data_IF_551279809170
#
_entry.id   IF_551279809170
#
_cell.length_a   1.000
_cell.length_b   1.000
_cell.length_c   1.000
_cell.angle_alpha   90.00
_cell.angle_beta   90.00
_cell.angle_gamma   90.00
#
_symmetry.space_group_name_H-M   'P 1'
#
loop_
_entity.id
_entity.type
_entity.pdbx_description
1 polymer ?
#
# COMPACT_ATOMS: atom_id res chain seq x y z
N UNK A 1 -22.13 25.27 26.60
CA UNK A 1 -22.63 24.21 27.48
C UNK A 1 -24.26 23.70 26.80
N UNK A 2 -24.11 22.81 25.38
CA UNK A 2 -25.22 22.35 24.61
C UNK A 2 -24.64 21.24 24.40
N UNK A 3 -23.84 20.39 24.74
CA UNK A 3 -23.09 19.26 24.10
C UNK A 3 -23.60 17.07 24.72
N UNK A 4 -24.25 17.66 25.79
CA UNK A 4 -24.94 16.39 26.23
C UNK A 4 -26.49 16.33 26.41
N UNK A 5 -27.06 16.84 25.27
CA UNK A 5 -28.14 16.11 24.68
C UNK A 5 -28.26 14.95 23.97
N UNK A 6 -27.49 14.14 24.58
CA UNK A 6 -27.76 12.99 24.11
C UNK A 6 -29.15 12.35 24.30
N UNK A 7 -29.70 12.43 22.80
CA UNK A 7 -31.39 11.67 22.78
C UNK A 7 -30.74 10.64 22.83
N UNK A 8 -31.23 10.34 24.21
CA UNK A 8 -31.96 8.99 24.88
C UNK A 8 -33.12 8.93 23.79
N UNK A 9 -32.48 8.60 22.84
CA UNK A 9 -33.21 7.77 21.34
C UNK A 9 -34.25 6.31 22.75
N UNK A 10 -35.08 6.42 23.18
CA UNK A 10 -35.98 5.79 23.44
C UNK A 10 -36.02 4.56 22.23
N UNK A 11 -35.18 3.99 21.60
CA UNK A 11 -34.94 2.99 20.82
C UNK A 11 -35.66 1.56 21.47
N UNK A 12 -37.36 1.78 21.22
CA UNK A 12 -37.94 0.54 21.96
C UNK A 12 -37.30 -0.44 21.09
N UNK A 13 -37.19 -1.46 21.73
CA UNK A 13 -36.50 -3.02 21.18
C UNK A 13 -37.68 -3.34 20.85
N UNK A 14 -38.20 -3.37 19.26
CA UNK A 14 -39.11 -4.12 18.63
C UNK A 14 -39.21 -5.72 18.37
N UNK A 15 -37.19 -5.83 18.74
CA UNK A 15 -37.18 -7.12 18.49
C UNK A 15 -37.84 -8.41 19.61
N UNK A 16 -38.13 -9.62 19.12
CA UNK A 16 -38.41 -10.61 19.74
C UNK A 16 -39.23 -10.31 20.57
N UNK A 17 -39.61 -10.44 21.69
CA UNK A 17 -40.53 -10.55 22.92
C UNK A 17 -41.38 -9.12 23.29
N UNK A 18 -40.40 -8.07 22.70
CA UNK A 18 -40.08 -6.92 23.41
C UNK A 18 -41.56 -5.98 21.81
N UNK A 19 -42.01 -6.56 20.91
CA UNK A 19 -42.32 -6.28 19.82
C UNK A 19 -44.46 -6.34 20.46
N UNK A 20 -44.86 -5.32 19.94
CA UNK A 20 -45.95 -5.17 20.89
C UNK A 20 -47.16 -6.54 19.67
N UNK A 21 -46.68 -7.05 18.69
CA UNK A 21 -47.38 -8.00 17.99
C UNK A 21 -46.50 -9.50 18.06
N UNK A 22 -45.71 -9.60 18.97
CA UNK A 22 -45.08 -10.99 19.27
C UNK A 22 -46.36 -11.71 20.31
N UNK A 23 -46.13 -13.25 19.24
CA UNK A 23 -47.17 -14.13 19.84
C UNK A 23 -48.56 -13.36 19.91
N UNK A 24 -49.16 -12.50 18.91
CA UNK A 24 -50.13 -12.81 18.44
C UNK A 24 -50.75 -13.59 17.61
N UNK A 25 -51.89 -14.42 17.69
CA UNK A 25 -52.00 -15.65 16.54
C UNK A 25 -52.84 -15.36 15.11
N UNK A 26 -52.75 -14.06 15.28
CA UNK A 26 -53.61 -13.58 14.08
C UNK A 26 -52.24 -13.21 13.26
N UNK A 27 -50.79 -13.06 13.88
CA UNK A 27 -49.82 -12.56 13.06
C UNK A 27 -49.24 -13.52 12.37
N UNK A 28 -49.78 -13.40 10.97
CA UNK A 28 -49.91 -14.46 9.48
C UNK A 28 -48.31 -14.56 9.80
N UNK A 29 -47.22 -14.99 9.79
CA UNK A 29 -45.65 -15.28 9.60
C UNK A 29 -46.09 -16.02 8.24
N UNK A 30 -45.48 -14.88 7.26
CA UNK A 30 -45.34 -15.24 5.91
C UNK A 30 -44.67 -16.43 5.54
N UNK A 31 -44.98 -17.44 5.00
CA UNK A 31 -44.03 -18.73 4.71
C UNK A 31 -43.12 -18.28 3.55
N UNK A 32 -42.02 -18.87 3.71
CA UNK A 32 -40.61 -18.57 2.99
C UNK A 32 -40.84 -19.06 1.66
N UNK A 33 -41.64 -19.61 1.07
CA UNK A 33 -42.10 -19.33 -0.38
C UNK A 33 -42.51 -17.77 -0.56
N UNK A 34 -43.67 -17.44 0.38
CA UNK A 34 -44.04 -16.15 0.29
C UNK A 34 -43.30 -14.72 0.28
N UNK A 35 -42.41 -15.30 1.42
CA UNK A 35 -41.23 -14.27 1.14
C UNK A 35 -40.50 -14.24 -0.06
N UNK A 36 -39.78 -15.47 -0.61
CA UNK A 36 -39.30 -15.14 -1.82
C UNK A 36 -39.88 -14.77 -3.09
N UNK A 37 -40.83 -15.16 -3.16
CA UNK A 37 -41.76 -14.61 -4.20
C UNK A 37 -42.09 -12.83 -4.66
N UNK A 38 -42.47 -12.66 -3.39
CA UNK A 38 -42.75 -11.06 -2.90
C UNK A 38 -40.77 -10.45 -3.15
N UNK A 39 -40.01 -10.87 -2.80
CA UNK A 39 -38.53 -10.95 -2.71
C UNK A 39 -38.08 -10.64 -3.79
N UNK A 40 -38.70 -11.30 -5.43
CA UNK A 40 -38.44 -11.74 -6.29
C UNK A 40 -39.23 -10.49 -7.26
N UNK A 41 -40.36 -10.35 -6.29
CA UNK A 41 -41.36 -9.23 -7.12
C UNK A 41 -40.48 -8.10 -7.45
N UNK A 42 -40.14 -7.75 -5.73
CA UNK A 42 -39.48 -6.44 -5.75
C UNK A 42 -37.86 -6.42 -6.32
N UNK A 43 -37.54 -6.92 -6.78
CA UNK A 43 -35.90 -7.23 -7.19
C UNK A 43 -35.83 -6.22 -8.47
N UNK A 44 -34.78 -5.58 -8.81
CA UNK A 44 -34.23 -5.50 -9.73
C UNK A 44 -35.75 -4.39 -10.22
N UNK A 45 -35.90 -4.55 -11.90
CA UNK A 45 -36.72 -3.72 -13.02
C UNK A 45 -38.15 -3.40 -12.21
N UNK A 46 -38.55 -4.81 -11.50
CA UNK A 46 -39.95 -4.97 -11.18
C UNK A 46 -40.39 -3.89 -10.06
N UNK A 47 -39.60 -3.68 -9.20
CA UNK A 47 -39.30 -2.70 -8.53
C UNK A 47 -40.32 -1.49 -8.80
N UNK A 48 -41.60 -0.86 -8.49
CA UNK A 48 -42.36 0.44 -8.63
C UNK A 48 -41.38 1.54 -8.53
N UNK A 49 -40.33 1.66 -7.63
CA UNK A 49 -39.27 2.66 -7.38
C UNK A 49 -38.15 2.37 -8.59
N UNK A 50 -37.93 1.28 -9.36
CA UNK A 50 -36.68 1.13 -10.59
C UNK A 50 -36.82 2.21 -11.29
N UNK A 51 -35.47 2.79 -11.34
CA UNK A 51 -35.38 3.68 -12.35
C UNK A 51 -36.26 5.72 -11.59
N UNK A 52 -36.27 5.76 -10.74
CA UNK A 52 -37.19 6.45 -10.07
C UNK A 52 -35.91 7.71 -9.49
N UNK A 53 -35.95 8.97 -9.57
CA UNK A 53 -34.78 9.56 -9.29
C UNK A 53 -35.44 10.49 -8.35
N UNK A 54 -34.48 10.10 -6.92
CA UNK A 54 -34.85 11.04 -5.88
C UNK A 54 -34.32 11.83 -5.82
N UNK A 55 -35.81 13.31 -5.77
CA UNK A 55 -34.88 15.14 -5.44
C UNK A 55 -33.94 15.21 -4.50
N UNK A 56 -33.17 16.33 -5.39
CA UNK A 56 -32.46 16.71 -4.84
C UNK A 56 -32.47 16.79 -2.95
N UNK A 57 -33.66 17.89 -2.69
CA UNK A 57 -34.23 18.36 -1.28
C UNK A 57 -34.17 16.93 -0.32
N UNK A 58 -34.76 15.89 -0.84
CA UNK A 58 -34.86 14.63 -0.08
C UNK A 58 -33.30 13.63 -0.27
N UNK A 59 -32.02 14.12 -0.99
CA UNK A 59 -30.95 13.30 -0.86
C UNK A 59 -30.19 14.36 0.13
N UNK A 60 -30.43 15.63 0.30
CA UNK A 60 -29.62 16.55 1.39
C UNK A 60 -30.42 16.43 2.30
N UNK A 61 -31.58 16.05 2.61
CA UNK A 61 -32.38 15.42 4.28
C UNK A 61 -31.73 14.05 4.90
N UNK A 62 -31.44 13.17 3.33
CA UNK A 62 -30.45 12.01 3.96
C UNK A 62 -29.45 12.45 4.43
N UNK A 63 -28.77 13.08 3.50
CA UNK A 63 -27.22 13.57 3.81
C UNK A 63 -27.38 13.55 4.81
N UNK A 64 -28.08 15.29 5.79
CA UNK A 64 -28.17 15.77 7.26
C UNK A 64 -28.44 14.67 8.10
N UNK A 65 -28.87 13.56 7.72
CA UNK A 65 -29.02 12.64 8.58
C UNK A 65 -28.14 11.85 8.73
N UNK A 66 -27.27 11.27 8.04
CA UNK A 66 -26.35 10.08 8.00
C UNK A 66 -24.93 10.88 8.32
N UNK A 67 -24.67 11.94 8.12
CA UNK A 67 -23.46 12.90 7.89
C UNK A 67 -23.29 12.58 9.28
N UNK A 68 -21.46 12.20 10.17
CA UNK A 68 -20.89 12.52 11.13
C UNK A 68 -21.99 11.10 12.20
N UNK A 69 -22.78 10.45 12.07
CA UNK A 69 -23.20 9.63 12.70
C UNK A 69 -22.48 8.13 12.42
N UNK A 70 -21.58 7.74 13.82
CA UNK A 70 -20.71 6.45 13.70
C UNK A 70 -21.74 5.46 13.72
N UNK A 71 -20.89 4.42 13.02
CA UNK A 71 -21.74 2.88 13.06
C UNK A 71 -21.71 2.30 14.26
N UNK A 72 -22.64 1.51 14.89
CA UNK A 72 -22.18 0.77 15.98
C UNK A 72 -21.38 -0.53 15.70
N UNK A 73 -20.66 -0.72 16.59
CA UNK A 73 -19.67 -1.83 16.78
C UNK A 73 -20.10 -2.90 16.47
N UNK A 74 -21.29 -3.35 16.55
CA UNK A 74 -21.61 -4.90 15.70
C UNK A 74 -21.65 -4.98 14.34
N UNK A 75 -22.53 -3.20 13.57
CA UNK A 75 -22.85 -3.25 12.49
C UNK A 75 -21.11 -3.45 11.61
N UNK A 76 -20.51 -2.71 12.52
CA UNK A 76 -18.85 -2.42 11.67
C UNK A 76 -18.50 -4.21 11.58
N UNK A 77 -18.71 -4.83 12.89
CA UNK A 77 -18.18 -6.21 12.53
C UNK A 77 -18.62 -6.59 11.50
N UNK A 78 -20.29 -6.73 10.82
CA UNK A 78 -20.82 -7.63 10.28
C UNK A 78 -20.18 -7.20 9.09
N UNK A 79 -20.03 -6.08 8.35
CA UNK A 79 -19.77 -5.03 7.47
C UNK A 79 -18.29 -6.03 6.84
N UNK A 80 -17.21 -5.78 8.26
CA UNK A 80 -15.86 -6.50 7.99
C UNK A 80 -15.86 -7.62 7.53
N UNK A 81 -16.59 -8.69 8.02
CA UNK A 81 -16.64 -10.16 7.97
C UNK A 81 -17.21 -10.34 6.97
N UNK A 82 -18.30 -9.90 6.48
CA UNK A 82 -18.86 -9.75 4.72
C UNK A 82 -17.66 -9.30 3.78
N UNK A 83 -16.65 -8.60 3.69
CA UNK A 83 -15.84 -7.90 2.95
C UNK A 83 -14.44 -8.99 3.18
N UNK A 84 -14.50 -9.15 4.17
CA UNK A 84 -12.83 -10.30 4.41
C UNK A 84 -13.12 -11.18 2.93
N UNK A 85 -11.53 -11.53 2.64
CA UNK A 85 -11.70 -12.18 1.47
C UNK A 85 -12.18 -12.02 0.02
N UNK A 86 -13.10 -10.62 0.14
CA UNK A 86 -13.65 -10.73 -1.16
C UNK A 86 -12.08 -9.84 -2.06
N UNK A 87 -11.97 -9.90 -3.06
CA UNK A 87 -10.85 -9.49 -4.30
C UNK A 87 -11.61 -9.19 -5.62
N UNK A 88 -11.31 -8.13 -5.84
CA UNK A 88 -11.73 -7.42 -6.92
C UNK A 88 -11.42 -7.79 -8.33
N UNK A 89 -12.34 -8.03 -9.43
CA UNK A 89 -12.25 -8.91 -10.39
C UNK A 89 -11.09 -7.95 -10.79
N UNK A 90 -10.43 -8.60 -12.14
CA UNK A 90 -9.37 -7.76 -13.06
C UNK A 90 -9.70 -6.38 -13.72
N UNK A 91 -10.93 -6.78 -14.66
CA UNK A 91 -11.76 -5.83 -15.28
C UNK A 91 -12.10 -4.43 -13.56
N UNK A 92 -12.76 -4.81 -12.83
CA UNK A 92 -12.98 -3.82 -12.24
C UNK A 92 -11.15 -2.81 -11.32
N UNK A 93 -10.51 -3.97 -11.50
CA UNK A 93 -9.23 -3.26 -11.26
C UNK A 93 -8.66 -2.36 -12.24
N UNK A 94 -9.19 -2.49 -13.26
CA UNK A 94 -8.82 -2.11 -14.67
C UNK A 94 -9.07 -0.35 -14.39
N UNK A 95 -10.55 -0.47 -14.44
CA UNK A 95 -11.78 0.40 -13.99
C UNK A 95 -10.97 1.40 -13.01
N UNK A 96 -10.80 1.10 -12.07
CA UNK A 96 -10.59 1.91 -11.22
C UNK A 96 -9.00 1.93 -11.11
N UNK A 97 -8.35 1.87 -11.87
CA UNK A 97 -7.07 2.85 -12.23
C UNK A 97 -6.66 3.80 -13.38
N UNK A 98 -7.96 3.53 -14.55
CA UNK A 98 -8.29 4.25 -14.85
C UNK A 98 -8.78 5.63 -14.83
N UNK A 99 -10.16 5.02 -13.83
CA UNK A 99 -10.85 6.49 -13.23
C UNK A 99 -9.62 7.40 -12.38
N UNK A 100 -9.15 6.97 -11.78
CA UNK A 100 -7.85 6.71 -11.17
C UNK A 100 -6.78 8.07 -11.57
N UNK A 101 -6.69 7.58 -13.20
CA UNK A 101 -4.98 8.55 -13.86
C UNK A 101 -6.01 9.55 -14.58
N UNK A 102 -7.23 9.34 -15.22
CA UNK A 102 -7.62 10.14 -15.51
C UNK A 102 -8.22 11.03 -14.63
N UNK A 103 -8.39 11.08 -13.38
CA UNK A 103 -8.82 12.28 -11.96
C UNK A 103 -7.08 13.42 -12.12
N UNK A 104 -6.11 12.61 -12.22
CA UNK A 104 -4.67 12.56 -11.83
C UNK A 104 -4.24 13.40 -13.09
N UNK A 105 -4.75 13.16 -14.99
CA UNK A 105 -4.67 14.17 -15.98
C UNK A 105 -5.26 15.43 -15.67
N UNK A 106 -6.85 15.58 -15.35
CA UNK A 106 -7.67 16.34 -14.86
C UNK A 106 -7.22 17.33 -13.22
N UNK A 107 -5.72 17.01 -13.43
CA UNK A 107 -5.07 17.85 -12.33
C UNK A 107 -5.68 17.50 -10.71
N UNK A 108 -6.32 16.30 -10.79
CA UNK A 108 -6.53 16.15 -9.44
C UNK A 108 -5.04 15.88 -8.65
N UNK A 109 -4.81 16.42 -6.94
CA UNK A 109 -3.88 16.12 -6.82
C UNK A 109 -3.92 15.24 -5.91
N UNK A 110 -3.28 14.23 -5.07
CA UNK A 110 -2.94 13.52 -4.24
C UNK A 110 -3.09 14.35 -2.84
N UNK A 111 -3.75 14.30 -1.81
CA UNK A 111 -3.97 14.73 -0.41
C UNK A 111 -2.76 15.14 0.31
N UNK A 112 -1.56 14.25 0.53
CA UNK A 112 -0.33 14.36 0.36
C UNK A 112 0.52 15.27 -0.57
N UNK A 113 0.44 15.48 -1.60
CA UNK A 113 1.42 16.23 -2.46
C UNK A 113 1.67 17.33 -1.77
N UNK A 114 3.04 17.67 -1.67
CA UNK A 114 3.38 18.82 -1.31
C UNK A 114 3.82 19.02 0.90
N UNK A 115 3.18 18.03 0.97
CA UNK A 115 3.10 17.73 2.19
C UNK A 115 4.44 17.11 2.70
N UNK A 116 5.27 17.69 4.28
CA UNK A 116 6.05 16.51 4.75
C UNK A 116 5.62 16.38 5.72
N UNK A 117 6.11 15.08 6.44
CA UNK A 117 5.80 14.12 7.63
C UNK A 117 6.86 15.30 9.00
N UNK A 118 6.47 15.35 9.39
CA UNK A 118 6.95 15.79 10.84
C UNK A 118 7.69 14.72 11.77
N UNK A 119 9.06 15.81 12.16
CA UNK A 119 9.93 14.88 12.58
C UNK A 119 9.58 13.74 13.36
N UNK A 120 8.63 14.31 14.69
CA UNK A 120 7.78 12.82 15.32
C UNK A 120 7.19 11.77 14.69
N UNK A 121 6.13 12.24 13.50
CA UNK A 121 5.79 11.02 12.41
C UNK A 121 7.04 10.59 12.17
N UNK A 122 8.02 10.87 11.85
CA UNK A 122 9.22 9.98 11.05
C UNK A 122 10.42 9.41 11.83
N UNK A 123 10.18 9.90 13.11
CA UNK A 123 10.68 8.71 14.04
C UNK A 123 9.61 7.31 15.00
N UNK A 124 8.30 7.81 14.73
CA UNK A 124 7.27 6.66 14.48
C UNK A 124 7.59 5.57 13.83
N UNK A 125 7.64 5.99 12.41
CA UNK A 125 7.73 5.14 11.57
C UNK A 125 9.07 4.66 11.54
N UNK A 126 9.55 4.93 11.81
CA UNK A 126 11.36 4.98 12.04
C UNK A 126 11.34 3.34 13.17
N UNK A 127 10.63 3.83 14.60
CA UNK A 127 10.81 3.48 15.44
C UNK A 127 10.07 1.32 15.09
N UNK A 128 8.63 1.47 14.30
CA UNK A 128 8.38 0.62 13.84
C UNK A 128 8.59 -0.10 12.99
N UNK A 129 9.56 0.30 12.12
CA UNK A 129 10.01 -0.43 11.58
C UNK A 129 11.41 -1.16 11.74
N UNK A 130 11.84 -0.73 12.78
CA UNK A 130 13.19 -0.90 13.46
C UNK A 130 13.33 -2.43 13.83
N UNK A 131 14.28 -3.83 13.84
CA UNK A 131 14.57 -4.54 13.60
C UNK A 131 13.73 -5.68 12.60
N UNK A 132 12.53 -4.99 11.97
CA UNK A 132 11.88 -5.44 10.93
C UNK A 132 13.07 -5.94 9.77
N UNK A 133 13.05 -7.21 9.45
CA UNK A 133 13.60 -7.53 8.04
C UNK A 133 12.65 -7.32 6.88
N UNK A 134 13.44 -6.92 5.68
CA UNK A 134 12.37 -6.65 4.27
C UNK A 134 11.49 -8.33 4.11
N UNK A 135 10.29 -8.32 3.66
CA UNK A 135 9.99 -9.56 3.59
C UNK A 135 11.17 -10.42 2.44
N UNK A 136 12.04 -9.07 1.53
CA UNK A 136 12.88 -9.45 0.08
C UNK A 136 14.37 -10.00 1.10
N UNK A 137 14.44 -9.97 2.20
CA UNK A 137 15.25 -10.24 2.61
C UNK A 137 16.33 -11.63 2.13
N UNK A 138 17.59 -11.23 1.58
CA UNK A 138 18.19 -12.58 0.92
C UNK A 138 17.37 -13.43 -0.38
N UNK A 139 16.70 -12.50 -1.00
CA UNK A 139 15.97 -12.78 -2.24
C UNK A 139 16.60 -12.10 -3.55
N UNK A 140 16.79 -12.88 -4.42
CA UNK A 140 17.41 -11.96 -5.61
C UNK A 140 16.13 -11.23 -6.13
N UNK A 141 16.94 -10.47 -7.02
CA UNK A 141 16.00 -9.51 -8.09
C UNK A 141 15.13 -10.43 -8.85
N UNK A 142 15.93 -11.64 -9.25
CA UNK A 142 15.03 -12.65 -10.63
C UNK A 142 14.04 -12.87 -9.24
N UNK A 143 14.51 -13.52 -8.79
CA UNK A 143 13.33 -14.21 -7.52
C UNK A 143 12.11 -13.04 -7.24
N UNK A 144 12.03 -12.03 -7.12
CA UNK A 144 11.21 -11.07 -6.51
C UNK A 144 10.44 -10.34 -7.60
N UNK A 145 11.24 -10.11 -8.94
CA UNK A 145 10.94 -9.20 -10.19
C UNK A 145 10.30 -10.40 -11.70
N UNK A 146 11.00 -11.68 -11.48
CA UNK A 146 11.14 -12.27 -12.73
C UNK A 146 12.88 -12.05 -13.35
N UNK A 147 13.36 -12.68 -13.94
CA UNK A 147 14.55 -12.49 -14.76
C UNK A 147 14.83 -11.88 -15.95
N UNK A 148 13.68 -11.45 -16.49
CA UNK A 148 13.82 -10.79 -17.63
C UNK A 148 13.61 -9.44 -17.16
N UNK A 149 12.65 -9.27 -16.34
CA UNK A 149 12.27 -7.99 -15.42
C UNK A 149 13.94 -7.43 -15.19
N UNK A 150 14.73 -8.73 -14.15
CA UNK A 150 15.72 -7.67 -13.33
C UNK A 150 17.09 -7.58 -13.96
N UNK A 151 16.93 -8.48 -15.35
CA UNK A 151 17.97 -8.26 -16.43
C UNK A 151 17.94 -6.45 -16.90
N UNK A 152 16.86 -6.23 -17.30
CA UNK A 152 16.32 -5.06 -17.56
C UNK A 152 16.64 -4.16 -16.86
N UNK A 153 16.47 -4.14 -15.35
CA UNK A 153 16.72 -3.22 -14.86
C UNK A 153 18.51 -3.17 -14.21
N UNK A 154 19.06 -4.29 -14.49
CA UNK A 154 20.26 -4.24 -14.26
C UNK A 154 21.16 -3.89 -15.23
N UNK A 155 20.46 -3.94 -16.45
CA UNK A 155 21.11 -3.19 -18.00
C UNK A 155 20.88 -1.21 -17.60
N UNK A 156 19.62 -1.26 -17.20
CA UNK A 156 20.02 0.14 -17.18
C UNK A 156 20.34 1.07 -15.53
N UNK A 157 20.54 0.17 -15.06
CA UNK A 157 21.82 0.64 -13.84
C UNK A 157 23.06 0.50 -14.07
N UNK A 158 23.32 -0.23 -15.09
CA UNK A 158 24.67 0.13 -15.88
C UNK A 158 24.89 0.79 -16.97
N UNK A 159 23.72 1.48 -17.41
CA UNK A 159 23.72 2.71 -18.29
C UNK A 159 23.64 3.95 -17.68
N UNK A 160 22.95 3.92 -16.03
CA UNK A 160 23.27 5.05 -15.59
C UNK A 160 24.63 5.35 -14.88
N UNK A 161 25.45 4.44 -14.70
CA UNK A 161 26.51 4.55 -14.04
C UNK A 161 27.17 4.57 -14.74
N UNK A 162 27.47 4.27 -16.49
CA UNK A 162 28.68 4.62 -17.44
C UNK A 162 29.03 5.99 -17.43
N UNK A 163 30.03 6.69 -17.19
CA UNK A 163 30.36 7.68 -16.74
C UNK A 163 29.85 9.09 -15.93
N UNK A 164 29.58 8.43 -15.06
CA UNK A 164 29.22 8.32 -14.03
C UNK A 164 30.55 10.03 -13.21
N UNK A 165 30.20 10.78 -12.94
CA UNK A 165 31.27 11.45 -12.97
C UNK A 165 31.92 12.28 -11.14
N UNK A 166 30.55 12.08 -10.44
CA UNK A 166 30.12 12.65 -8.73
C UNK A 166 31.94 12.04 -7.70
N UNK A 167 32.74 10.98 -8.33
CA UNK A 167 33.89 10.77 -7.93
C UNK A 167 34.99 11.83 -8.60
N UNK A 168 34.90 11.82 -9.65
CA UNK A 168 36.35 12.03 -10.77
C UNK A 168 36.85 13.73 -10.04
N UNK A 169 38.05 13.40 -9.64
CA UNK A 169 38.36 14.65 -9.20
C UNK A 169 38.40 14.80 -7.85
N UNK A 170 38.14 14.32 -6.96
CA UNK A 170 37.61 14.58 -5.28
C UNK A 170 38.87 14.10 -4.99
N UNK A 171 38.75 15.05 -4.12
CA UNK A 171 40.18 14.90 -3.25
C UNK A 171 39.59 14.56 -1.60
N UNK A 172 39.81 13.21 -0.69
CA UNK A 172 39.38 13.52 0.48
C UNK A 172 40.25 14.08 1.39
N UNK A 173 39.51 15.23 2.50
CA UNK A 173 40.46 15.29 3.53
C UNK A 173 41.14 14.63 4.14
N UNK A 174 42.15 14.81 4.32
CA UNK A 174 43.19 14.61 5.70
C UNK A 174 42.55 13.59 6.71
N UNK A 175 41.70 14.22 7.26
CA UNK A 175 41.08 14.01 8.85
C UNK A 175 39.93 12.34 8.24
N UNK A 176 39.45 12.76 6.85
CA UNK A 176 39.03 11.45 6.62
C UNK A 176 39.85 10.56 5.63
N UNK A 177 40.83 10.74 5.51
CA UNK A 177 41.63 9.47 5.62
C UNK A 177 42.35 8.92 6.30
N UNK A 178 42.72 9.31 7.63
CA UNK A 178 43.03 9.12 8.40
C UNK A 178 42.02 8.17 9.25
N UNK A 179 40.46 8.71 9.20
CA UNK A 179 39.31 7.73 9.79
C UNK A 179 38.95 6.47 9.02
N UNK A 180 39.52 6.16 7.68
CA UNK A 180 39.35 5.14 6.75
C UNK A 180 40.69 4.36 7.46
N UNK A 181 42.08 5.18 7.58
CA UNK A 181 43.04 4.44 7.83
C UNK A 181 42.71 3.58 8.92
N UNK A 182 42.57 4.64 10.12
CA UNK A 182 42.56 3.78 11.56
C UNK A 182 41.14 2.53 11.60
N UNK A 183 40.00 2.97 10.67
CA UNK A 183 39.34 1.71 10.85
C UNK A 183 39.66 0.04 9.77
N UNK A 184 40.42 0.39 8.93
CA UNK A 184 41.50 -0.48 7.96
C UNK A 184 42.86 -1.04 8.82
N UNK A 185 43.34 -0.49 9.82
CA UNK A 185 44.60 -1.18 10.45
C UNK A 185 43.53 -2.71 10.78
N UNK A 186 44.66 -3.63 11.11
CA UNK A 186 44.26 -4.52 11.21
C UNK A 186 42.92 -5.23 10.67
N UNK A 187 42.28 -5.63 9.90
CA UNK A 187 41.76 -5.73 9.25
C UNK A 187 41.92 -7.16 8.53
N UNK A 188 41.21 -8.14 8.90
CA UNK A 188 41.81 -9.50 8.95
C UNK A 188 41.19 -10.24 7.64
N UNK A 189 39.79 -9.45 6.78
CA UNK A 189 39.23 -9.81 5.84
C UNK A 189 39.67 -11.08 4.74
N UNK A 190 40.99 -11.01 4.52
CA UNK A 190 41.32 -11.06 3.37
C UNK A 190 42.92 -12.27 3.80
N UNK A 191 42.69 -12.80 5.27
CA UNK A 191 43.97 -13.68 5.65
C UNK A 191 43.54 -14.98 5.35
N UNK A 192 44.24 -15.36 4.77
CA UNK A 192 44.04 -17.04 4.67
C UNK A 192 43.41 -17.29 2.98
N UNK A 193 43.27 -16.05 1.97
CA UNK A 193 42.64 -16.52 1.31
C UNK A 193 43.85 -16.51 0.24
N UNK A 194 43.79 -17.80 -0.61
CA UNK A 194 44.71 -17.83 -1.80
C UNK A 194 43.62 -17.63 -3.41
N UNK A 195 44.21 -17.13 -3.94
CA UNK A 195 43.79 -16.70 -5.05
C UNK A 195 44.27 -17.61 -6.26
N UNK A 196 43.33 -17.95 -7.21
CA UNK A 196 42.85 -18.68 -8.18
C UNK A 196 43.78 -18.62 -9.07
N UNK A 197 44.31 -19.40 -9.86
CA UNK A 197 45.42 -19.39 -10.58
C UNK A 197 44.40 -18.21 -12.00
N UNK A 198 43.75 -18.46 -12.65
CA UNK A 198 42.93 -17.54 -13.30
C UNK A 198 42.68 -16.06 -13.04
N UNK A 199 42.72 -15.85 -11.53
CA UNK A 199 42.87 -14.51 -10.77
C UNK A 199 44.23 -13.42 -10.77
N UNK A 200 44.93 -14.71 -10.26
CA UNK A 200 46.43 -14.13 -10.92
C UNK A 200 47.22 -13.91 -12.44
N UNK A 201 46.86 -14.67 -13.09
CA UNK A 201 46.78 -14.18 -14.62
C UNK A 201 46.11 -12.89 -15.18
N UNK A 202 45.16 -12.54 -15.03
CA UNK A 202 43.90 -11.39 -14.89
C UNK A 202 45.31 -10.38 -14.63
N UNK A 203 45.46 -10.63 -13.22
CA UNK A 203 46.68 -9.02 -12.24
C UNK A 203 47.87 -9.03 -12.73
N UNK A 204 48.68 -10.45 -13.48
CA UNK A 204 49.27 -9.86 -14.09
C UNK A 204 49.20 -9.14 -15.46
N UNK A 205 48.08 -9.81 -16.25
CA UNK A 205 47.62 -9.14 -17.68
C UNK A 205 47.40 -7.95 -17.41
N UNK A 206 47.12 -7.01 -16.24
CA UNK A 206 46.31 -5.79 -16.39
C UNK A 206 47.58 -5.02 -15.81
N UNK A 207 48.41 -5.05 -14.88
CA UNK A 207 49.73 -4.69 -14.72
C UNK A 207 50.37 -4.91 -15.42
N UNK A 208 50.67 -5.24 -16.75
CA UNK A 208 51.35 -5.63 -17.81
C UNK A 208 50.86 -4.34 -18.96
N UNK A 209 49.52 -4.27 -19.00
CA UNK A 209 48.90 -3.64 -20.14
C UNK A 209 49.25 -2.20 -19.08
N UNK A 210 48.57 -1.53 -17.42
CA UNK A 210 49.19 -0.59 -17.31
C UNK A 210 50.37 0.27 -17.43
N UNK A 211 51.44 -1.08 -17.50
CA UNK A 211 52.89 -0.31 -18.01
C UNK A 211 52.97 0.06 -18.98
N UNK A 212 52.62 -0.61 -19.89
CA UNK A 212 52.81 -0.24 -21.17
C UNK A 212 52.16 1.33 -21.62
N UNK A 213 50.91 1.56 -21.57
CA UNK A 213 50.10 2.58 -20.97
C UNK A 213 50.74 3.99 -20.51
N UNK A 214 51.55 3.54 -19.63
CA UNK A 214 52.33 4.52 -18.84
C UNK A 214 53.66 4.76 -19.46
N UNK A 215 54.45 3.95 -20.78
CA UNK A 215 55.79 3.95 -21.37
C UNK A 215 55.16 4.69 -22.76
N UNK A 216 54.02 4.64 -23.10
CA UNK A 216 53.27 5.34 -24.40
C UNK A 216 52.79 7.00 -24.14
N UNK A 217 52.97 7.23 -23.08
CA UNK A 217 52.81 8.71 -22.60
C UNK A 217 53.48 9.13 -21.85
#
# INVERSE_FOLDING_TARGET
MAVNLILERNVIDISGENNPNWGNPTNYKMSEERKRKQSERMKGKNNPFYGRKVSEEHKEKLRKLFTGVPLLEETKKKISEANIGKVRTPEMRKHLSEVTKEQYRNGRVGNMMGKNHSTETKNKISEAKMGKPSPFKGKTNEQIVGKEKAERLSADQSKRMKGHKYGVGRVQSEETKRKISERLKGNKNCVGRVLSEETKRKIIETKARNKAKKEEK
#
